data_IF_025899656139
#
_entry.id   IF_025899656139
#
_cell.length_a   1.000
_cell.length_b   1.000
_cell.length_c   1.000
_cell.angle_alpha   90.00
_cell.angle_beta   90.00
_cell.angle_gamma   90.00
#
_symmetry.space_group_name_H-M   'P 1'
#
loop_
_entity.id
_entity.type
_entity.pdbx_description
1 polymer ?
#
# COMPACT_ATOMS: atom_id res chain seq x y z
N UNK A 1 6.54 -5.32 -13.51
CA UNK A 1 6.35 -5.14 -11.31
C UNK A 1 5.72 -4.21 -11.14
N UNK A 2 5.05 -3.67 -10.23
CA UNK A 2 4.35 -2.32 -10.31
C UNK A 2 5.08 -1.36 -9.27
N UNK A 3 5.82 -1.37 -8.89
CA UNK A 3 7.30 -0.83 -9.02
C UNK A 3 7.89 0.04 -9.94
N UNK A 4 8.09 -0.42 -11.15
CA UNK A 4 8.68 -0.09 -12.08
C UNK A 4 7.59 1.32 -13.15
N UNK A 5 6.12 0.36 -12.93
CA UNK A 5 4.81 1.60 -13.02
C UNK A 5 5.05 2.63 -12.44
N UNK A 6 5.21 2.65 -10.71
CA UNK A 6 5.19 3.79 -9.98
C UNK A 6 6.41 4.68 -10.67
N UNK A 7 7.31 3.90 -10.60
CA UNK A 7 8.92 4.72 -11.02
C UNK A 7 8.41 5.48 -12.53
N UNK A 8 7.84 4.46 -13.73
CA UNK A 8 7.85 5.52 -14.82
C UNK A 8 6.88 6.50 -14.97
N UNK A 9 5.58 6.40 -14.10
CA UNK A 9 5.14 7.46 -14.04
C UNK A 9 5.15 8.45 -12.70
N UNK A 10 6.02 8.74 -12.15
CA UNK A 10 6.86 9.66 -11.77
C UNK A 10 5.52 9.52 -9.95
N UNK A 11 5.10 8.59 -9.70
CA UNK A 11 4.14 8.98 -8.55
C UNK A 11 3.54 7.34 -7.99
N UNK A 12 3.06 7.30 -6.92
CA UNK A 12 2.30 6.50 -6.51
C UNK A 12 0.81 7.10 -6.88
N UNK A 13 -0.35 6.63 -7.96
CA UNK A 13 -1.87 6.66 -8.34
C UNK A 13 -2.67 6.33 -7.09
N UNK A 14 -3.59 6.57 -6.60
CA UNK A 14 -4.85 6.02 -6.16
C UNK A 14 -5.46 4.79 -7.04
N UNK A 15 -5.78 4.23 -6.35
CA UNK A 15 -6.57 3.04 -7.32
C UNK A 15 -7.92 3.38 -7.34
N UNK A 16 -8.00 3.28 -8.94
CA UNK A 16 -9.36 3.66 -9.33
C UNK A 16 -10.10 2.11 -9.95
N UNK A 17 -9.70 0.88 -9.07
CA UNK A 17 -10.09 -0.10 -9.65
C UNK A 17 -11.49 -0.41 -8.44
N UNK A 18 -12.70 -0.85 -8.46
CA UNK A 18 -13.88 -1.09 -8.35
C UNK A 18 -14.24 -0.18 -7.49
N UNK A 19 -14.01 1.13 -8.08
CA UNK A 19 -14.63 2.44 -7.11
C UNK A 19 -15.72 3.05 -8.30
N UNK A 20 -16.86 2.94 -7.27
CA UNK A 20 -18.02 3.82 -7.16
C UNK A 20 -18.34 5.15 -8.28
N UNK A 21 -18.62 5.37 -9.66
CA UNK A 21 -18.28 6.69 -10.00
C UNK A 21 -18.73 8.02 -9.21
N UNK A 22 -19.02 8.29 -7.93
CA UNK A 22 -19.53 8.89 -7.05
C UNK A 22 -18.19 9.18 -6.02
N UNK A 23 -17.54 8.34 -6.09
CA UNK A 23 -16.45 8.33 -4.26
C UNK A 23 -14.89 8.53 -5.06
N UNK A 24 -13.89 9.13 -4.47
CA UNK A 24 -12.93 9.66 -4.55
C UNK A 24 -11.72 8.19 -4.24
N UNK A 25 -11.16 7.95 -5.41
CA UNK A 25 -9.69 6.69 -5.20
C UNK A 25 -9.22 7.45 -4.39
N UNK A 26 -8.24 6.53 -3.85
CA UNK A 26 -7.15 6.55 -2.20
C UNK A 26 -6.07 5.55 -2.66
N UNK A 27 -4.54 6.28 -2.55
CA UNK A 27 -3.77 5.15 -2.30
C UNK A 27 -4.01 4.89 -0.62
N UNK A 28 -3.36 3.68 -0.43
CA UNK A 28 -3.62 3.20 1.00
C UNK A 28 -2.11 3.38 1.73
N UNK A 29 -1.65 3.41 2.91
CA UNK A 29 -0.73 3.37 3.64
C UNK A 29 -0.66 2.79 4.84
N UNK A 30 0.32 2.15 5.43
CA UNK A 30 0.08 1.53 7.06
C UNK A 30 1.57 2.51 7.67
N UNK A 31 0.86 2.65 9.01
CA UNK A 31 2.72 3.64 9.77
C UNK A 31 3.09 1.90 10.48
N UNK A 32 2.91 0.77 10.38
CA UNK A 32 3.35 -0.25 10.73
C UNK A 32 4.68 -0.25 9.92
N UNK A 33 5.51 -0.55 10.64
CA UNK A 33 6.96 -1.39 10.63
C UNK A 33 6.97 -2.53 9.36
N UNK A 34 6.39 -3.64 10.34
CA UNK A 34 6.14 -4.96 9.96
C UNK A 34 4.90 -5.07 8.50
N UNK A 35 5.02 -5.33 7.59
CA UNK A 35 4.12 -5.96 6.15
C UNK A 35 2.33 -6.08 6.67
N UNK A 36 1.79 -5.10 6.40
CA UNK A 36 0.31 -4.99 6.60
C UNK A 36 -0.33 -6.30 6.21
N UNK A 37 -1.20 -7.10 7.50
CA UNK A 37 -1.86 -8.20 6.78
C UNK A 37 -2.57 -8.28 5.34
N UNK A 38 -3.65 -7.17 5.16
CA UNK A 38 -4.63 -6.49 4.33
C UNK A 38 -3.73 -6.35 3.31
N UNK A 39 -2.48 -5.91 2.83
CA UNK A 39 -1.53 -5.49 2.08
C UNK A 39 -1.19 -6.79 0.77
N UNK A 40 -2.31 -7.60 0.63
CA UNK A 40 -1.99 -8.83 0.35
C UNK A 40 -2.95 -9.20 -0.93
N UNK A 41 -2.75 -9.83 -2.05
CA UNK A 41 -3.54 -10.15 -3.46
C UNK A 41 -4.72 -11.39 -2.96
N UNK A 42 -4.39 -11.93 -2.10
CA UNK A 42 -5.77 -12.98 -1.53
C UNK A 42 -5.77 -12.71 -0.60
N UNK A 43 -6.94 -13.39 -0.40
CA UNK A 43 -7.53 -13.74 1.27
C UNK A 43 -6.66 -14.35 2.20
N UNK A 44 -5.68 -14.94 2.12
CA UNK A 44 -5.47 -15.61 3.16
C UNK A 44 -3.90 -14.72 3.99
N UNK A 45 -4.25 -14.57 5.54
CA UNK A 45 -3.65 -13.44 6.66
C UNK A 45 -2.42 -14.49 6.88
N UNK A 46 -0.95 -13.44 6.89
CA UNK A 46 0.21 -14.32 7.29
C UNK A 46 0.90 -13.72 6.41
N UNK A 47 2.21 -14.55 6.61
CA UNK A 47 3.48 -14.86 5.59
C UNK A 47 2.78 -16.08 4.63
N UNK A 48 1.80 -16.09 4.57
CA UNK A 48 1.02 -17.49 3.10
C UNK A 48 0.74 -16.56 2.52
N UNK A 49 -0.24 -15.28 2.85
CA UNK A 49 -0.21 -14.40 1.87
C UNK A 49 0.75 -13.39 1.10
N UNK A 50 1.65 -13.07 2.11
CA UNK A 50 2.55 -12.58 1.88
C UNK A 50 3.43 -13.24 0.93
N UNK A 51 3.60 -14.35 0.68
CA UNK A 51 4.51 -15.09 0.00
C UNK A 51 3.28 -15.37 -1.76
N UNK A 52 2.04 -15.39 -1.37
CA UNK A 52 1.41 -15.59 -2.64
C UNK A 52 1.03 -13.99 -3.40
N UNK A 53 1.59 -12.77 -2.83
CA UNK A 53 1.26 -11.46 -3.12
C UNK A 53 2.82 -11.65 -3.66
N UNK A 54 3.69 -11.83 -3.27
CA UNK A 54 5.66 -11.79 -3.99
C UNK A 54 5.45 -12.67 -5.18
N UNK A 55 5.12 -14.37 -5.44
CA UNK A 55 5.11 -14.46 -6.18
C UNK A 55 3.92 -14.02 -7.46
N UNK A 56 2.82 -13.37 -7.33
CA UNK A 56 1.93 -12.53 -7.92
C UNK A 56 2.42 -11.32 -9.04
N UNK A 57 3.53 -10.78 -8.13
CA UNK A 57 3.91 -9.43 -8.24
C UNK A 57 5.37 -9.60 -8.48
N UNK A 58 5.90 -10.39 -8.31
CA UNK A 58 7.44 -10.46 -8.74
C UNK A 58 8.24 -9.59 -7.48
N UNK A 59 8.09 -10.47 -6.26
CA UNK A 59 9.13 -9.48 -5.40
C UNK A 59 7.73 -8.61 -4.03
N UNK A 60 7.84 -8.53 -3.12
CA UNK A 60 7.31 -7.68 -2.32
C UNK A 60 8.19 -6.39 -2.19
N UNK A 61 7.27 -4.83 -2.01
CA UNK A 61 8.32 -3.54 -2.13
C UNK A 61 8.17 -2.76 -0.93
N UNK A 62 8.61 -2.56 -0.21
CA UNK A 62 8.51 -1.31 0.98
C UNK A 62 8.62 0.01 0.38
N UNK A 63 7.91 1.41 0.49
CA UNK A 63 8.48 2.72 -0.16
C UNK A 63 7.88 3.36 1.17
N UNK A 64 8.94 4.10 2.17
CA UNK A 64 8.58 4.71 2.61
C UNK A 64 8.47 5.94 2.53
N UNK A 65 7.65 7.14 2.97
CA UNK A 65 7.33 8.25 2.37
C UNK A 65 6.91 9.34 3.79
N UNK A 66 7.12 10.62 4.14
CA UNK A 66 6.80 11.34 4.85
C UNK A 66 5.24 11.33 5.27
N UNK A 67 5.12 11.30 6.21
CA UNK A 67 3.69 11.24 7.29
C UNK A 67 2.66 12.05 6.31
N UNK A 68 3.13 13.28 6.01
CA UNK A 68 2.45 14.11 5.24
C UNK A 68 1.70 13.94 3.84
N UNK A 69 2.22 12.85 3.08
CA UNK A 69 2.15 12.51 1.92
C UNK A 69 0.71 11.35 2.27
N UNK A 70 0.46 10.98 3.79
CA UNK A 70 -1.08 10.19 4.04
C UNK A 70 -1.29 10.86 5.49
N UNK A 71 -1.87 12.08 5.10
CA UNK A 71 -2.75 12.74 6.19
C UNK A 71 -3.98 12.36 7.12
N UNK A 72 -4.86 11.48 6.37
CA UNK A 72 -5.86 10.98 6.47
C UNK A 72 -5.80 9.29 6.84
N UNK A 73 -6.58 9.60 8.08
CA UNK A 73 -6.77 8.22 9.60
C UNK A 73 -7.67 7.36 8.88
N UNK A 74 -7.91 6.21 8.85
CA UNK A 74 -9.27 5.37 8.42
C UNK A 74 -10.52 6.11 8.88
N UNK A 75 -10.98 6.17 10.07
CA UNK A 75 -12.10 6.76 10.18
C UNK A 75 -12.48 7.70 9.88
N UNK A 76 -11.66 8.93 9.16
CA UNK A 76 -12.41 9.73 8.02
C UNK A 76 -12.45 9.51 6.80
N UNK A 77 -12.35 7.99 6.14
CA UNK A 77 -12.49 7.45 5.12
C UNK A 77 -13.82 7.65 4.47
N UNK A 78 -14.88 7.40 5.11
CA UNK A 78 -16.30 7.88 4.75
C UNK A 78 -16.27 9.73 4.04
N UNK A 79 -15.80 11.07 5.16
CA UNK A 79 -15.65 12.11 5.04
C UNK A 79 -15.10 11.98 4.00
N UNK A 80 -13.92 11.88 3.84
CA UNK A 80 -12.42 12.26 2.62
C UNK A 80 -13.42 11.85 1.24
N UNK A 81 -13.39 10.47 1.21
CA UNK A 81 -13.36 9.42 0.16
C UNK A 81 -14.64 8.77 -0.52
N UNK A 82 -15.78 9.40 0.47
CA UNK A 82 -17.40 9.51 0.51
C UNK A 82 -17.51 8.11 0.04
N UNK A 83 -16.75 7.03 1.01
CA UNK A 83 -17.05 5.63 1.39
C UNK A 83 -18.25 5.64 1.99
N UNK A 84 -19.28 4.68 1.45
CA UNK A 84 -20.61 4.14 2.25
C UNK A 84 -20.19 3.84 3.62
N UNK A 85 -21.33 3.71 4.28
CA UNK A 85 -20.96 3.03 5.89
C UNK A 85 -21.02 1.09 5.56
N UNK A 86 -21.72 0.94 4.56
CA UNK A 86 -21.41 -0.27 4.16
C UNK A 86 -20.27 -1.21 4.22
N UNK A 87 -19.80 -0.47 3.08
CA UNK A 87 -18.08 -0.46 2.56
C UNK A 87 -16.97 -0.31 3.58
N UNK A 88 -17.14 0.72 4.46
CA UNK A 88 -16.50 1.08 5.50
C UNK A 88 -16.68 0.07 6.74
N UNK A 89 -18.10 -0.29 7.06
CA UNK A 89 -17.64 -1.19 7.82
C UNK A 89 -17.29 -2.96 7.60
N UNK A 90 -17.49 -3.19 6.22
CA UNK A 90 -16.76 -3.85 5.82
C UNK A 90 -15.41 -4.12 5.58
N UNK A 91 -14.69 -3.15 5.53
CA UNK A 91 -12.89 -3.06 5.23
C UNK A 91 -12.78 -3.11 6.52
N UNK A 92 -13.44 -2.23 7.63
CA UNK A 92 -13.22 -2.68 9.23
C UNK A 92 -13.04 -3.67 9.42
N UNK A 93 -14.31 -5.11 9.68
CA UNK A 93 -14.40 -6.04 9.94
C UNK A 93 -13.12 -7.22 8.89
N UNK A 94 -12.88 -7.12 7.44
CA UNK A 94 -12.38 -7.62 6.81
C UNK A 94 -10.86 -7.27 7.33
N UNK A 95 -10.57 -6.44 7.89
CA UNK A 95 -9.04 -6.21 8.10
C UNK A 95 -8.55 -6.37 9.51
N UNK A 96 -9.44 -6.88 10.51
CA UNK A 96 -9.80 -6.86 11.98
C UNK A 96 -9.39 -8.86 11.77
N UNK A 97 -10.80 -8.80 11.20
CA UNK A 97 -10.25 -10.67 10.56
C UNK A 97 -9.46 -11.12 10.40
N UNK A 98 -8.61 -10.08 9.52
CA UNK A 98 -7.15 -10.86 8.98
C UNK A 98 -5.91 -10.37 9.91
N UNK A 99 -6.18 -9.90 11.14
CA UNK A 99 -5.32 -9.52 12.13
C UNK A 99 -4.74 -8.19 11.95
N UNK A 100 -4.98 -7.56 10.88
CA UNK A 100 -4.93 -6.15 10.57
C UNK A 100 -4.89 -4.87 12.09
N UNK A 101 -4.28 -3.72 11.99
CA UNK A 101 -4.61 -2.67 12.89
C UNK A 101 -5.21 -1.39 12.07
N UNK A 102 -6.59 -1.29 11.76
CA UNK A 102 -6.97 -0.87 10.83
C UNK A 102 -6.61 1.50 11.92
N UNK A 103 -6.19 1.14 13.03
CA UNK A 103 -5.98 2.63 13.18
C UNK A 103 -4.45 2.87 12.92
N UNK A 104 -3.71 1.73 12.28
CA UNK A 104 -2.15 2.25 11.85
C UNK A 104 -2.56 2.94 10.06
N UNK A 105 -3.81 2.40 9.46
CA UNK A 105 -3.96 2.81 8.45
C UNK A 105 -3.97 4.27 8.41
N UNK A 106 -3.26 4.47 6.74
CA UNK A 106 -3.20 6.25 6.44
C UNK A 106 -3.80 6.22 4.64
N UNK A 107 -4.27 7.29 4.46
CA UNK A 107 -4.38 7.14 3.12
C UNK A 107 -4.82 8.51 2.60
N UNK A 108 -4.86 8.84 1.33
CA UNK A 108 -4.74 10.00 0.54
C UNK A 108 -5.48 9.70 -0.57
N UNK A 109 -6.03 10.78 -1.10
CA UNK A 109 -7.04 11.14 -2.70
C UNK A 109 -5.95 10.98 -3.67
N UNK A 110 -4.95 11.74 -3.08
CA UNK A 110 -3.81 12.63 -3.85
C UNK A 110 -2.70 11.62 -4.44
N UNK A 111 -1.78 12.18 -5.31
CA UNK A 111 -0.92 11.57 -6.12
C UNK A 111 0.29 11.53 -4.74
N UNK A 112 1.18 10.82 -4.56
CA UNK A 112 2.17 10.69 -4.04
C UNK A 112 3.41 10.79 -5.11
N UNK A 113 4.31 11.49 -5.28
CA UNK A 113 5.18 12.11 -6.26
C UNK A 113 6.67 10.88 -5.52
N UNK A 114 7.58 10.52 -6.31
CA UNK A 114 8.31 9.43 -6.63
C UNK A 114 9.46 10.60 -5.67
N UNK A 115 9.44 11.96 -5.95
CA UNK A 115 10.11 12.53 -5.19
C UNK A 115 10.35 12.30 -3.90
N UNK A 116 9.27 12.47 -3.46
CA UNK A 116 8.97 12.16 -1.90
C UNK A 116 9.39 10.83 -1.23
N UNK A 117 9.88 9.69 -1.87
CA UNK A 117 10.19 8.70 -1.27
C UNK A 117 11.43 8.80 -0.45
N UNK A 118 11.29 8.05 0.69
CA UNK A 118 12.68 8.34 1.32
C UNK A 118 13.26 6.91 1.51
N UNK A 119 12.83 5.71 1.43
CA UNK A 119 13.43 4.58 1.05
C UNK A 119 12.74 3.56 0.70
N UNK A 120 13.05 3.01 -0.51
CA UNK A 120 12.51 2.14 -1.11
C UNK A 120 13.41 0.51 -0.78
N UNK A 121 12.44 -0.37 -0.78
CA UNK A 121 13.27 -1.69 -0.03
C UNK A 121 12.48 -3.13 -0.59
N UNK A 122 13.20 -4.14 -0.82
CA UNK A 122 12.54 -5.43 -1.40
C UNK A 122 12.60 -6.45 0.04
N UNK A 123 12.05 -7.39 -0.21
CA UNK A 123 11.62 -8.41 0.73
C UNK A 123 12.70 -9.35 0.32
N UNK A 124 13.74 -9.60 0.99
CA UNK A 124 14.22 -10.92 1.15
C UNK A 124 14.35 -12.43 1.65
N UNK A 125 13.31 -12.91 0.86
CA UNK A 125 12.83 -14.06 1.61
C UNK A 125 13.85 -15.11 1.91
N UNK A 126 15.14 -15.34 1.37
CA UNK A 126 16.29 -16.24 1.81
C UNK A 126 16.66 -15.98 3.30
N UNK A 127 16.31 -14.14 3.90
CA UNK A 127 17.37 -13.79 4.35
C UNK A 127 16.06 -13.21 5.59
N UNK A 128 15.11 -13.82 5.13
CA UNK A 128 13.70 -12.87 5.79
C UNK A 128 13.78 -11.70 6.52
N UNK A 129 14.33 -10.72 5.54
CA UNK A 129 14.25 -8.72 6.04
C UNK A 129 14.14 -8.17 4.59
N UNK A 130 13.90 -7.20 5.08
CA UNK A 130 13.82 -5.88 3.83
C UNK A 130 15.46 -5.47 3.82
N UNK A 131 15.73 -5.18 2.24
CA UNK A 131 16.79 -4.61 1.92
C UNK A 131 16.51 -3.57 1.11
N UNK A 132 17.38 -2.25 1.41
CA UNK A 132 16.99 -0.88 0.80
C UNK A 132 17.53 -0.79 -0.80
N UNK A 133 16.81 -0.57 -1.43
CA UNK A 133 17.97 -0.72 -2.62
C UNK A 133 18.30 0.73 -3.36
N UNK A 134 19.18 1.63 -4.08
CA UNK A 134 19.25 2.44 -4.63
C UNK A 134 18.06 2.27 -5.75
N UNK A 135 17.80 3.92 -5.74
CA UNK A 135 16.48 4.12 -7.06
C UNK A 135 16.87 4.26 -8.10
N UNK A 136 18.17 5.06 -7.93
CA UNK A 136 18.95 5.23 -9.76
C UNK A 136 19.18 4.06 -10.16
N UNK A 137 19.92 3.00 -9.13
CA UNK A 137 20.40 1.71 -10.24
C UNK A 137 18.90 1.14 -10.54
N UNK A 138 17.89 1.29 -9.96
CA UNK A 138 16.32 0.84 -10.68
C UNK A 138 16.13 1.32 -11.76
N UNK A 139 16.60 2.75 -11.83
CA UNK A 139 15.76 3.12 -12.92
C UNK A 139 16.66 3.00 -14.11
N UNK A 140 18.02 2.85 -14.47
CA UNK A 140 19.35 2.53 -14.93
C UNK A 140 18.85 1.18 -15.82
N UNK A 141 18.04 0.65 -14.80
CA UNK A 141 18.13 -1.21 -15.42
C UNK A 141 16.92 -1.52 -16.54
N UNK A 142 17.23 -0.66 -17.67
CA UNK A 142 15.99 -0.78 -18.94
C UNK A 142 15.56 -2.19 -18.89
#
# INVERSE_FOLDING_TARGET
MKLRSIINSGCIKPTTAKIEPNKKPVAWFSTQDQWEPTATKVPIPGMAGQIATAKAQSGLVRITVPGTCAPYIFPQLPLIAGTSPQTYIGLLLSGLALGSNPDTWRFTPTLVPTALFREVEFYDFANNRWLAIDMAELACRN
#
